data_IF_563904044988
#
_entry.id   IF_563904044988
#
_cell.length_a   1.000
_cell.length_b   1.000
_cell.length_c   1.000
_cell.angle_alpha   90.00
_cell.angle_beta   90.00
_cell.angle_gamma   90.00
#
_symmetry.space_group_name_H-M   'P 1'
#
loop_
_entity.id
_entity.type
_entity.pdbx_description
1 polymer ?
#
# COMPACT_ATOMS: atom_id res chain seq x y z
N UNK A 1 -4.33 -2.12 12.22
CA UNK A 1 -3.78 -2.36 12.85
C UNK A 1 -4.80 -1.77 14.47
N UNK A 2 -5.39 -1.17 14.82
CA UNK A 2 -6.32 -0.71 15.54
C UNK A 2 -7.10 -1.77 15.78
N UNK A 3 -7.93 -2.35 14.95
CA UNK A 3 -9.32 -2.88 14.88
C UNK A 3 -8.81 -4.26 15.40
N UNK A 4 -7.54 -5.07 14.33
CA UNK A 4 -6.85 -6.39 15.36
C UNK A 4 -6.43 -6.00 17.08
N UNK A 5 -5.48 -4.57 17.29
CA UNK A 5 -5.41 -4.64 18.71
C UNK A 5 -6.49 -4.87 19.38
N UNK A 6 -7.81 -4.10 19.00
CA UNK A 6 -8.74 -3.76 19.91
C UNK A 6 -9.41 -5.38 20.29
N UNK A 7 -9.51 -6.60 19.26
CA UNK A 7 -9.58 -7.92 18.78
C UNK A 7 -8.95 -8.62 20.05
N UNK A 8 -7.89 -8.85 19.98
CA UNK A 8 -6.46 -9.30 20.92
C UNK A 8 -6.41 -9.29 21.69
N UNK A 9 -6.65 -8.10 22.52
CA UNK A 9 -6.46 -7.24 23.95
C UNK A 9 -4.59 -6.82 23.30
N UNK A 10 -3.94 -6.87 21.86
CA UNK A 10 -2.39 -6.72 22.53
C UNK A 10 -2.32 -5.54 21.44
N UNK A 11 -1.01 -4.39 21.62
CA UNK A 11 -1.00 -3.24 21.15
C UNK A 11 -0.16 -3.86 19.70
N UNK A 12 -0.71 -3.45 18.31
CA UNK A 12 0.41 -3.81 17.35
C UNK A 12 1.45 -2.80 16.71
N UNK A 13 2.49 -2.55 16.99
CA UNK A 13 3.51 -1.19 16.93
C UNK A 13 4.42 -1.81 15.84
N UNK A 14 4.72 -2.91 15.14
CA UNK A 14 5.29 -3.50 14.20
C UNK A 14 4.48 -4.39 12.99
N UNK A 15 5.14 -4.03 11.73
CA UNK A 15 4.26 -4.59 10.82
C UNK A 15 5.70 -5.36 10.08
N UNK A 16 5.06 -6.79 9.28
CA UNK A 16 6.03 -7.57 8.69
C UNK A 16 5.37 -7.32 7.30
N UNK A 17 6.02 -7.71 6.14
CA UNK A 17 5.97 -7.91 4.74
C UNK A 17 7.04 -8.85 4.14
N UNK A 18 6.74 -9.35 3.19
CA UNK A 18 7.32 -10.62 2.89
C UNK A 18 6.79 -10.34 1.37
N UNK A 19 8.13 -10.89 0.36
CA UNK A 19 7.71 -10.58 -1.28
C UNK A 19 7.65 -9.25 -1.55
N UNK A 20 7.16 -8.69 -1.49
CA UNK A 20 6.93 -7.41 -1.94
C UNK A 20 8.22 -6.62 -2.04
N UNK A 21 8.45 -6.44 -3.35
CA UNK A 21 9.56 -5.70 -3.80
C UNK A 21 9.89 -4.41 -3.50
N UNK A 22 9.17 -3.62 -3.36
CA UNK A 22 8.92 -2.02 -2.76
C UNK A 22 7.99 -1.69 -1.92
N UNK A 23 7.89 -0.32 -1.95
CA UNK A 23 7.32 0.66 -0.78
C UNK A 23 7.08 1.60 -1.05
N UNK A 24 5.83 2.21 -0.87
CA UNK A 24 5.31 3.55 -1.14
C UNK A 24 5.56 4.77 -0.60
N UNK A 25 6.37 5.56 -0.16
CA UNK A 25 6.00 6.72 0.81
C UNK A 25 5.76 6.74 1.56
N UNK A 26 4.20 6.98 0.92
CA UNK A 26 2.72 7.53 1.66
C UNK A 26 2.98 6.10 2.81
N UNK A 27 3.40 5.16 2.52
CA UNK A 27 3.01 3.95 3.96
C UNK A 27 3.57 4.30 5.06
N UNK A 28 4.63 5.45 5.23
CA UNK A 28 5.41 5.78 6.71
C UNK A 28 4.07 6.29 7.23
N UNK A 29 3.77 7.56 6.81
CA UNK A 29 2.48 8.03 7.24
C UNK A 29 1.40 7.41 7.99
N UNK A 30 1.05 6.54 7.09
CA UNK A 30 -0.44 5.17 6.82
C UNK A 30 0.08 4.80 8.51
N UNK A 31 1.51 3.99 8.32
CA UNK A 31 1.71 3.79 9.75
C UNK A 31 2.31 4.03 10.74
N UNK A 32 2.45 5.30 10.54
CA UNK A 32 3.11 5.78 11.94
C UNK A 32 1.62 6.65 12.35
N UNK A 33 0.86 6.87 12.07
CA UNK A 33 -0.92 7.26 12.05
C UNK A 33 -1.42 6.32 12.52
N UNK A 34 -1.27 4.96 12.52
CA UNK A 34 -2.10 3.48 13.17
C UNK A 34 -0.93 3.15 13.79
N UNK A 35 0.28 4.11 14.70
CA UNK A 35 0.69 2.91 16.05
C UNK A 35 1.67 2.26 15.65
N UNK A 36 1.84 2.03 14.43
CA UNK A 36 3.46 1.19 13.56
C UNK A 36 4.48 1.88 13.84
N UNK A 37 5.35 1.54 14.87
CA UNK A 37 6.50 2.51 14.93
C UNK A 37 7.93 1.42 14.24
N UNK A 38 7.49 0.17 13.81
CA UNK A 38 8.58 -0.66 13.44
C UNK A 38 8.09 -1.48 12.55
N UNK A 39 9.01 -1.69 10.99
CA UNK A 39 8.99 -2.45 10.16
C UNK A 39 10.01 -3.12 9.45
N UNK A 40 9.69 -4.12 9.29
CA UNK A 40 10.49 -5.20 8.54
C UNK A 40 10.06 -5.96 7.04
N UNK A 41 10.62 -5.35 6.22
CA UNK A 41 10.24 -5.15 4.87
C UNK A 41 10.94 -6.52 4.42
N UNK A 42 10.72 -7.55 3.72
CA UNK A 42 11.80 -8.91 2.88
C UNK A 42 11.13 -9.01 1.81
N UNK A 43 11.99 -7.93 0.74
CA UNK A 43 11.42 -7.86 -0.29
C UNK A 43 12.07 -9.43 -1.11
N UNK A 44 11.32 -9.65 -2.33
CA UNK A 44 12.15 -10.89 -2.95
C UNK A 44 12.81 -10.58 -3.81
N UNK A 45 14.28 -10.99 -3.20
CA UNK A 45 15.67 -10.92 -3.51
C UNK A 45 16.88 -12.17 -4.01
N UNK A 46 16.19 -12.12 -5.21
CA UNK A 46 17.46 -13.18 -5.47
C UNK A 46 18.77 -12.71 -6.05
N UNK A 47 19.85 -12.85 -5.16
CA UNK A 47 21.47 -12.91 -6.03
C UNK A 47 21.45 -12.66 -7.47
N UNK A 48 20.81 -14.16 -7.79
CA UNK A 48 21.61 -13.92 -9.25
C UNK A 48 20.69 -13.22 -10.20
N UNK A 49 19.71 -12.68 -10.14
CA UNK A 49 19.15 -11.54 -10.52
C UNK A 49 19.82 -9.62 -10.15
N UNK A 50 20.64 -9.93 -9.40
CA UNK A 50 21.33 -8.82 -9.37
C UNK A 50 22.18 -8.10 -9.96
N UNK A 51 22.22 -9.06 -11.58
CA UNK A 51 23.02 -8.54 -12.44
C UNK A 51 22.02 -7.32 -13.29
N UNK A 52 20.43 -7.69 -13.10
CA UNK A 52 19.89 -6.25 -13.72
C UNK A 52 19.99 -5.42 -12.93
N UNK A 53 21.26 -4.42 -13.78
CA UNK A 53 22.29 -3.83 -12.56
C UNK A 53 21.64 -2.14 -12.55
N UNK A 54 20.02 -2.08 -13.21
CA UNK A 54 19.75 -0.56 -12.83
C UNK A 54 18.41 -0.72 -12.23
N UNK A 55 17.76 -1.85 -11.31
CA UNK A 55 16.51 -1.90 -10.63
C UNK A 55 16.91 -0.94 -8.91
N UNK A 56 16.37 0.18 -9.37
CA UNK A 56 16.10 0.48 -7.97
C UNK A 56 15.75 -1.01 -6.94
N UNK A 57 15.10 -1.16 -6.45
CA UNK A 57 15.13 -2.77 -5.35
C UNK A 57 16.40 -3.28 -5.02
N UNK A 58 16.93 -3.34 -6.55
CA UNK A 58 18.66 -3.99 -6.06
C UNK A 58 19.22 -2.62 -5.38
N UNK A 59 19.46 -1.64 -5.77
CA UNK A 59 20.34 -0.48 -5.69
C UNK A 59 19.48 0.01 -3.76
N UNK A 60 18.47 0.14 -3.60
CA UNK A 60 17.80 0.33 -2.21
C UNK A 60 18.35 -0.66 -1.69
N UNK A 61 18.37 -2.17 -2.00
CA UNK A 61 18.62 -3.55 -1.06
C UNK A 61 20.51 -3.43 -0.89
N UNK A 62 21.14 -3.11 -1.98
CA UNK A 62 22.53 -2.94 -1.19
C UNK A 62 22.86 -1.52 -0.82
N UNK A 63 21.73 -0.82 -0.70
CA UNK A 63 22.44 0.43 0.40
C UNK A 63 21.72 0.08 2.05
N UNK A 64 20.67 -0.81 2.17
CA UNK A 64 19.70 -0.63 3.37
C UNK A 64 19.78 -2.28 3.44
N UNK A 65 19.88 -2.68 3.02
CA UNK A 65 19.80 -4.31 3.25
C UNK A 65 20.78 -4.36 4.71
N UNK A 66 20.38 -5.47 5.54
CA UNK A 66 20.65 -5.45 7.05
C UNK A 66 20.87 -4.20 7.76
N UNK A 67 20.52 -3.06 7.28
CA UNK A 67 20.86 -2.19 7.35
C UNK A 67 20.01 -1.13 8.07
N UNK A 68 19.74 -0.73 9.48
CA UNK A 68 18.55 -0.26 9.96
C UNK A 68 18.57 1.11 9.75
N UNK A 69 17.57 2.08 9.35
CA UNK A 69 17.19 3.16 9.48
C UNK A 69 16.06 4.13 9.71
N UNK A 70 15.80 5.01 9.98
CA UNK A 70 14.32 5.74 10.38
C UNK A 70 14.03 6.06 8.94
N UNK A 71 13.12 5.72 8.30
CA UNK A 71 12.09 6.32 7.12
C UNK A 71 10.80 7.23 7.63
N UNK A 72 11.43 8.62 6.76
CA UNK A 72 11.19 9.42 7.62
C UNK A 72 9.53 9.59 6.20
N UNK A 73 8.53 10.30 6.68
CA UNK A 73 7.29 10.72 6.17
C UNK A 73 7.68 11.86 5.16
N UNK A 74 6.60 12.03 4.17
CA UNK A 74 7.52 13.20 3.06
C UNK A 74 7.14 15.06 3.89
N UNK A 75 6.16 14.66 5.06
CA UNK A 75 6.11 16.00 6.11
C UNK A 75 6.93 16.50 6.43
N UNK A 76 7.85 15.29 6.73
CA UNK A 76 9.01 15.38 8.13
C UNK A 76 8.62 14.87 9.61
N UNK A 77 7.21 15.02 9.81
CA UNK A 77 6.79 14.83 10.96
C UNK A 77 6.46 13.46 11.61
N UNK A 78 6.48 12.48 10.34
CA UNK A 78 6.26 10.78 10.76
C UNK A 78 7.59 9.90 11.06
N UNK A 79 8.05 9.04 10.99
CA UNK A 79 9.07 8.44 10.88
C UNK A 79 8.81 6.82 11.78
N UNK A 80 8.85 5.95 10.98
CA UNK A 80 9.30 4.31 10.81
C UNK A 80 10.93 3.65 11.08
N UNK A 81 11.00 2.92 12.28
CA UNK A 81 12.42 2.34 11.89
C UNK A 81 12.55 1.05 10.95
N UNK A 82 12.70 1.04 10.24
CA UNK A 82 13.02 0.17 9.45
C UNK A 82 14.29 -0.65 9.30
N UNK A 83 13.94 -2.33 9.24
CA UNK A 83 14.99 -2.98 8.69
C UNK A 83 14.37 -3.99 8.04
N UNK A 84 15.18 -3.76 6.13
CA UNK A 84 14.74 -4.78 5.29
C UNK A 84 15.81 -5.47 5.21
N UNK A 85 15.14 -7.06 5.47
CA UNK A 85 16.21 -8.06 5.16
C UNK A 85 17.15 -8.21 3.99
N UNK A 86 18.23 -8.26 4.61
CA UNK A 86 19.54 -7.95 3.41
C UNK A 86 19.75 -8.94 2.35
N UNK A 87 18.78 -10.19 2.43
CA UNK A 87 18.80 -11.46 1.73
C UNK A 87 17.81 -11.98 1.09
N UNK A 88 16.82 -11.12 1.02
CA UNK A 88 15.27 -11.01 0.92
C UNK A 88 14.51 -11.69 2.56
N UNK A 89 13.31 -11.93 1.85
CA UNK A 89 12.51 -12.37 2.91
C UNK A 89 12.57 -14.48 3.55
N UNK A 90 13.09 -14.63 2.65
CA UNK A 90 13.59 -16.42 2.70
C UNK A 90 14.89 -16.96 2.63
N UNK A 91 15.29 -16.64 1.41
CA UNK A 91 16.49 -17.05 0.66
C UNK A 91 17.41 -17.60 1.47
N UNK A 92 18.24 -16.83 2.14
CA UNK A 92 19.17 -17.03 3.20
C UNK A 92 18.55 -17.58 4.17
N UNK A 93 18.09 -16.66 4.92
CA UNK A 93 17.32 -17.15 6.58
C UNK A 93 16.88 -18.94 6.13
N UNK A 94 15.95 -18.76 5.28
CA UNK A 94 15.33 -20.84 5.44
C UNK A 94 16.42 -21.62 5.76
N UNK A 95 17.64 -21.33 5.17
CA UNK A 95 19.14 -22.44 4.67
C UNK A 95 19.58 -22.36 6.14
N UNK A 96 19.03 -21.82 7.22
CA UNK A 96 20.14 -21.28 8.09
C UNK A 96 20.11 -23.07 9.12
N UNK A 97 18.65 -22.53 9.81
CA UNK A 97 18.77 -24.00 10.24
C UNK A 97 18.91 -25.60 9.23
N UNK A 98 18.76 -25.52 8.39
CA UNK A 98 19.37 -26.71 7.09
C UNK A 98 21.03 -26.97 7.70
N UNK A 99 21.47 -25.55 7.75
CA UNK A 99 22.91 -25.81 7.66
C UNK A 99 23.74 -25.66 8.82
N UNK A 100 23.52 -25.14 9.87
CA UNK A 100 23.77 -25.32 11.00
C UNK A 100 23.71 -26.90 11.94
N UNK A 101 22.85 -27.95 11.35
CA UNK A 101 22.46 -28.90 11.41
C UNK A 101 23.28 -30.14 10.54
N UNK A 102 23.39 -29.69 9.20
CA UNK A 102 23.42 -30.89 8.47
C UNK A 102 24.61 -30.44 7.24
N UNK A 103 25.03 -29.03 7.48
CA UNK A 103 25.74 -28.23 6.20
C UNK A 103 27.09 -27.48 6.59
N UNK A 104 27.48 -27.74 7.91
CA UNK A 104 28.63 -26.95 8.58
C UNK A 104 28.01 -25.60 8.79
N UNK A 105 28.88 -24.85 9.26
CA UNK A 105 29.02 -23.38 9.59
C UNK A 105 29.22 -22.51 8.90
N UNK A 106 29.73 -22.75 7.38
CA UNK A 106 30.20 -21.97 6.57
C UNK A 106 29.12 -21.26 6.22
N UNK A 107 27.85 -20.81 6.18
CA UNK A 107 26.74 -19.69 6.18
C UNK A 107 26.54 -18.56 6.85
N UNK A 108 27.22 -19.33 8.03
CA UNK A 108 27.37 -18.50 9.24
C UNK A 108 28.25 -17.30 9.11
N UNK A 109 29.54 -18.22 9.13
CA UNK A 109 30.60 -17.69 8.60
C UNK A 109 30.97 -16.56 7.53
N UNK A 110 30.52 -17.21 6.75
CA UNK A 110 30.18 -15.85 5.34
C UNK A 110 29.68 -14.64 5.62
N UNK A 111 28.40 -15.43 6.44
CA UNK A 111 27.21 -14.16 6.58
C UNK A 111 28.32 -12.58 7.30
N UNK A 112 28.80 -13.22 8.72
CA UNK A 112 29.46 -12.91 9.62
C UNK A 112 30.60 -12.34 8.49
N UNK A 113 31.87 -12.53 8.35
CA UNK A 113 32.53 -11.88 7.43
C UNK A 113 32.16 -10.88 6.42
N UNK A 114 30.99 -10.97 5.81
CA UNK A 114 30.26 -10.48 4.63
C UNK A 114 29.61 -9.23 5.35
N UNK A 115 29.13 -8.99 7.10
CA UNK A 115 29.10 -7.84 7.94
C UNK A 115 30.19 -7.20 8.36
N UNK A 116 31.38 -7.91 8.48
CA UNK A 116 32.54 -7.54 8.92
C UNK A 116 33.27 -6.81 7.40
N UNK A 117 33.10 -6.79 6.60
CA UNK A 117 33.99 -6.40 5.34
C UNK A 117 32.79 -5.13 5.00
N UNK A 118 31.23 -5.46 5.24
CA UNK A 118 30.89 -3.94 5.21
C UNK A 118 30.81 -2.93 6.26
N UNK A 119 31.40 -3.07 7.12
CA UNK A 119 32.17 -2.41 8.17
C UNK A 119 30.50 -2.33 8.97
N UNK A 120 29.87 -3.27 9.44
CA UNK A 120 28.19 -3.39 10.18
C UNK A 120 28.75 -2.85 11.69
N UNK A 121 27.94 -1.82 11.87
CA UNK A 121 28.58 -1.33 13.17
C UNK A 121 27.80 -1.62 14.30
N UNK A 122 26.93 -2.78 14.26
CA UNK A 122 26.14 -3.24 15.44
C UNK A 122 26.39 -4.67 15.82
N UNK A 123 26.42 -4.82 17.10
CA UNK A 123 26.79 -6.40 17.87
C UNK A 123 25.29 -7.16 17.83
N UNK A 124 24.42 -7.15 17.04
CA UNK A 124 23.15 -7.79 17.07
C UNK A 124 22.54 -7.52 15.50
N UNK A 125 22.42 -8.58 15.32
CA UNK A 125 21.67 -8.43 13.48
C UNK A 125 20.27 -9.29 14.21
N UNK A 126 19.31 -8.84 13.06
CA UNK A 126 18.16 -9.30 12.70
C UNK A 126 17.72 -10.51 11.59
N UNK A 127 17.45 -11.31 12.07
CA UNK A 127 17.46 -12.86 10.97
C UNK A 127 15.97 -13.27 10.79
N UNK A 128 15.39 -13.24 9.89
CA UNK A 128 14.19 -13.73 9.18
C UNK A 128 14.42 -15.42 8.56
N UNK A 129 13.83 -16.36 9.81
CA UNK A 129 13.70 -17.27 9.64
C UNK A 129 12.93 -18.48 8.91
N UNK A 130 12.88 -18.88 7.61
CA UNK A 130 11.63 -19.92 6.99
C UNK A 130 12.89 -21.54 6.53
N UNK A 131 11.39 -22.69 6.61
CA UNK A 131 11.97 -23.48 6.22
C UNK A 131 12.15 -23.87 4.80
N UNK A 132 12.58 -24.35 4.06
CA UNK A 132 12.65 -24.45 2.69
C UNK A 132 12.80 -23.03 1.80
N UNK A 133 12.65 -22.78 2.62
CA UNK A 133 12.64 -20.59 1.95
C UNK A 133 11.65 -20.25 1.59
N UNK A 134 10.98 -20.18 0.59
CA UNK A 134 9.11 -19.71 0.23
C UNK A 134 8.33 -20.55 0.41
N UNK A 135 7.21 -19.83 1.69
CA UNK A 135 6.01 -20.52 1.82
C UNK A 135 6.80 -22.03 2.68
N UNK A 136 7.48 -21.91 3.66
CA UNK A 136 8.06 -23.15 4.18
C UNK A 136 7.27 -23.38 5.47
N UNK A 137 6.93 -24.68 5.98
CA UNK A 137 6.04 -25.25 6.85
C UNK A 137 7.22 -24.48 8.53
N UNK A 138 6.35 -24.35 9.66
CA UNK A 138 7.19 -23.98 10.79
C UNK A 138 8.07 -24.86 10.88
N UNK A 139 9.55 -24.71 11.50
CA UNK A 139 10.63 -25.65 12.14
C UNK A 139 10.11 -26.64 13.31
N UNK A 140 10.14 -27.28 13.56
CA UNK A 140 9.93 -28.22 14.76
C UNK A 140 11.58 -28.14 15.19
N UNK A 141 12.66 -28.09 14.49
CA UNK A 141 13.88 -28.33 15.33
C UNK A 141 14.81 -27.24 15.49
N UNK A 142 13.97 -26.01 15.02
CA UNK A 142 14.82 -24.63 15.33
C UNK A 142 15.16 -24.71 16.71
N UNK A 143 14.18 -24.81 17.67
CA UNK A 143 14.53 -24.43 19.46
C UNK A 143 15.78 -25.10 19.62
N UNK A 144 15.96 -26.57 19.46
CA UNK A 144 16.58 -27.55 19.74
C UNK A 144 18.45 -27.28 18.99
N UNK A 145 18.20 -27.12 17.79
CA UNK A 145 19.00 -26.45 16.75
C UNK A 145 20.33 -25.28 17.95
N UNK A 146 19.03 -23.70 17.81
CA UNK A 146 19.01 -22.94 18.41
C UNK A 146 20.23 -23.22 20.28
N UNK A 147 19.84 -24.19 20.53
CA UNK A 147 19.90 -24.24 22.30
C UNK A 147 21.73 -24.82 22.11
N UNK A 148 21.33 -26.23 21.01
CA UNK A 148 22.51 -26.94 20.49
C UNK A 148 24.03 -25.88 20.16
N UNK A 149 23.66 -24.94 19.01
CA UNK A 149 24.49 -23.85 18.76
C UNK A 149 25.47 -22.98 19.89
N UNK A 150 24.20 -22.67 20.84
CA UNK A 150 24.10 -21.42 22.39
C UNK A 150 25.02 -22.31 23.06
N UNK A 151 24.94 -23.57 23.37
CA UNK A 151 25.97 -24.72 24.25
C UNK A 151 27.24 -24.52 23.91
N UNK A 152 27.54 -25.03 22.52
CA UNK A 152 28.75 -25.03 21.42
C UNK A 152 29.60 -24.03 21.67
N UNK A 153 28.85 -22.98 20.85
CA UNK A 153 29.88 -21.51 20.58
C UNK A 153 29.39 -20.27 21.59
N UNK A 154 30.59 -19.46 22.06
CA UNK A 154 30.40 -18.59 22.98
C UNK A 154 29.73 -17.35 22.04
N UNK A 155 30.01 -16.99 21.18
CA UNK A 155 29.97 -16.34 19.71
C UNK A 155 29.67 -16.14 18.07
N UNK A 156 28.58 -16.00 17.38
CA UNK A 156 27.64 -15.62 18.13
C UNK A 156 26.54 -16.43 18.89
N UNK A 157 25.88 -16.09 19.03
CA UNK A 157 24.57 -16.60 20.13
C UNK A 157 23.48 -15.92 19.24
N UNK A 158 22.64 -17.07 19.31
CA UNK A 158 21.28 -16.98 18.83
C UNK A 158 20.25 -16.89 19.56
N UNK A 159 19.23 -15.97 19.17
CA UNK A 159 18.09 -15.87 20.00
C UNK A 159 16.76 -15.83 19.10
N UNK A 160 15.77 -16.38 19.52
CA UNK A 160 14.27 -16.59 18.94
C UNK A 160 13.66 -15.10 19.72
N UNK A 161 13.24 -14.62 18.87
CA UNK A 161 12.45 -13.62 19.28
C UNK A 161 11.30 -13.17 18.14
N UNK A 162 10.26 -12.11 18.69
CA UNK A 162 9.33 -11.41 17.53
C UNK A 162 9.89 -10.52 17.18
N UNK A 163 9.70 -9.73 15.87
CA UNK A 163 9.96 -8.69 15.50
C UNK A 163 10.21 -7.45 16.86
N UNK A 164 9.00 -7.66 17.46
CA UNK A 164 8.54 -6.24 18.30
C UNK A 164 9.39 -6.02 19.23
N UNK A 165 10.03 -6.84 19.52
CA UNK A 165 10.80 -7.35 20.99
C UNK A 165 12.17 -6.93 20.56
N UNK A 166 12.70 -7.34 19.29
CA UNK A 166 13.95 -7.06 18.83
C UNK A 166 13.97 -5.58 18.38
N UNK A 167 12.60 -5.20 17.73
CA UNK A 167 13.14 -3.54 17.43
C UNK A 167 13.36 -2.42 18.60
N UNK A 168 12.09 -2.99 19.62
CA UNK A 168 12.39 -2.11 20.40
C UNK A 168 13.64 -2.29 21.77
N UNK A 169 14.59 -3.17 21.78
CA UNK A 169 15.67 -3.65 21.71
C UNK A 169 16.68 -2.87 21.16
N UNK A 170 16.25 -3.12 20.06
CA UNK A 170 17.50 -2.23 18.87
C UNK A 170 17.50 -1.12 19.14
N UNK A 171 16.11 -0.40 18.95
CA UNK A 171 15.78 0.64 19.35
C UNK A 171 16.40 2.13 20.51
N UNK A 172 16.06 1.06 21.49
CA UNK A 172 16.64 1.56 22.75
C UNK A 172 18.31 1.70 23.21
N UNK A 173 19.47 0.60 22.43
CA UNK A 173 20.70 0.55 22.39
C UNK A 173 21.24 1.61 21.04
N UNK A 174 20.42 1.73 20.24
CA UNK A 174 20.98 2.36 18.55
C UNK A 174 20.28 3.03 18.05
N UNK A 175 18.65 3.52 18.67
CA UNK A 175 18.32 4.30 17.63
C UNK A 175 18.48 5.99 17.69
N UNK A 176 19.47 6.46 18.69
CA UNK A 176 19.58 7.69 18.42
C UNK A 176 21.07 7.78 17.37
N UNK A 177 21.84 6.91 17.01
CA UNK A 177 22.93 6.62 16.09
C UNK A 177 22.16 6.16 14.72
N UNK A 178 20.95 6.19 14.24
CA UNK A 178 20.40 5.48 13.24
C UNK A 178 20.45 6.79 12.27
N UNK A 179 20.28 6.62 11.03
CA UNK A 179 20.53 7.44 9.82
C UNK A 179 18.62 7.35 9.66
N UNK A 180 18.70 8.36 8.81
CA UNK A 180 17.42 9.18 8.67
C UNK A 180 17.40 8.83 6.99
N UNK A 181 16.61 8.35 6.34
CA UNK A 181 15.76 8.40 5.18
C UNK A 181 14.73 8.72 4.56
N UNK A 182 14.89 9.65 3.69
CA UNK A 182 13.40 10.57 3.27
C UNK A 182 13.41 9.82 1.70
N UNK A 183 12.43 9.19 1.34
CA UNK A 183 12.31 8.84 -0.18
C UNK A 183 11.49 7.84 -0.21
N UNK A 184 11.11 7.76 -1.52
CA UNK A 184 10.50 6.62 -2.24
C UNK A 184 11.14 5.32 -2.27
N UNK A 185 10.58 4.08 -1.52
CA UNK A 185 11.42 2.63 -2.00
C UNK A 185 10.66 1.85 -3.24
N UNK A 186 9.57 2.51 -3.81
CA UNK A 186 8.96 2.03 -4.66
C UNK A 186 9.88 1.09 -6.10
N UNK A 187 9.64 -0.28 -6.21
CA UNK A 187 11.32 -0.39 -7.52
C UNK A 187 10.08 -0.60 -8.63
N UNK A 188 10.88 -1.41 -9.59
CA UNK A 188 10.54 -1.28 -10.99
C UNK A 188 9.70 -2.47 -10.92
N UNK A 189 9.26 -3.75 -10.24
CA UNK A 189 8.66 -4.68 -10.46
C UNK A 189 7.02 -4.27 -10.19
N UNK A 190 6.67 -3.23 -11.50
CA UNK A 190 4.91 -3.14 -11.73
C UNK A 190 4.99 -3.68 -12.90
N UNK A 191 5.31 -4.78 -13.61
CA UNK A 191 4.81 -5.71 -14.69
C UNK A 191 3.79 -5.60 -14.74
N UNK A 192 2.93 -6.25 -13.56
CA UNK A 192 1.94 -6.66 -13.46
C UNK A 192 0.24 -5.98 -13.97
N UNK A 193 1.37 -4.31 -13.37
CA UNK A 193 0.52 -3.19 -13.44
C UNK A 193 0.20 -2.52 -14.54
N UNK A 194 1.40 -3.00 -15.43
CA UNK A 194 1.77 -2.55 -17.10
C UNK A 194 0.95 -3.40 -17.67
N UNK A 195 1.01 -4.87 -17.86
CA UNK A 195 0.33 -5.33 -18.13
C UNK A 195 -1.18 -5.46 -18.26
N UNK A 196 -1.94 -5.10 -17.21
CA UNK A 196 -3.68 -4.40 -17.03
C UNK A 196 -3.78 -3.46 -17.04
N UNK A 197 -3.21 -2.58 -17.79
CA UNK A 197 -3.50 -1.22 -17.44
C UNK A 197 -4.70 -0.60 -17.67
N UNK A 198 -6.01 -0.95 -18.21
CA UNK A 198 -7.24 -0.70 -18.24
C UNK A 198 -7.52 -0.85 -16.74
N UNK A 199 -7.71 -2.47 -16.31
CA UNK A 199 -8.29 -2.51 -14.69
C UNK A 199 -6.77 -2.08 -13.57
N UNK A 200 -5.55 -1.59 -14.08
CA UNK A 200 -5.64 -1.00 -13.08
C UNK A 200 -5.97 0.69 -13.06
N UNK A 201 -6.33 1.57 -14.04
CA UNK A 201 -6.71 2.23 -14.28
C UNK A 201 -7.97 2.54 -13.83
N UNK A 202 -8.94 1.56 -13.89
CA UNK A 202 -10.08 1.05 -13.25
C UNK A 202 -10.44 1.07 -11.84
N UNK A 203 -8.97 0.34 -11.33
CA UNK A 203 -9.09 0.10 -9.61
C UNK A 203 -8.70 1.33 -8.91
N UNK A 204 -7.59 1.93 -9.68
CA UNK A 204 -7.94 3.30 -9.04
C UNK A 204 -8.77 4.16 -9.13
N UNK A 205 -9.28 4.72 -10.02
CA UNK A 205 -10.84 5.72 -10.27
C UNK A 205 -12.08 4.57 -8.97
N UNK A 206 -11.85 3.67 -8.70
CA UNK A 206 -12.76 2.67 -7.95
C UNK A 206 -12.36 3.65 -6.72
N UNK A 207 -10.78 3.04 -6.12
CA UNK A 207 -10.41 3.27 -4.64
C UNK A 207 -10.79 4.88 -4.27
N UNK A 208 -10.57 6.15 -5.55
CA UNK A 208 -11.27 7.40 -5.12
C UNK A 208 -12.62 7.53 -5.16
N UNK A 209 -12.80 6.73 -5.87
CA UNK A 209 -14.63 6.89 -5.74
C UNK A 209 -15.37 6.35 -4.79
N UNK A 210 -14.62 5.62 -3.69
CA UNK A 210 -14.68 5.05 -3.00
C UNK A 210 -14.64 6.09 -1.26
N UNK A 211 -14.06 6.49 -1.30
CA UNK A 211 -13.52 7.23 -0.74
C UNK A 211 -13.98 8.29 -0.31
N UNK A 212 -14.38 9.19 -1.79
CA UNK A 212 -15.31 10.10 -1.92
C UNK A 212 -16.68 9.82 -1.42
N UNK A 213 -17.49 8.85 -1.88
CA UNK A 213 -18.70 7.63 -1.34
C UNK A 213 -18.70 7.82 -0.05
N UNK A 214 -17.63 7.44 0.75
CA UNK A 214 -18.15 7.93 2.63
C UNK A 214 -17.93 9.05 2.95
N UNK A 215 -17.23 10.04 1.85
CA UNK A 215 -17.28 11.45 2.36
C UNK A 215 -18.89 11.57 1.99
N UNK A 216 -19.17 11.63 1.31
CA UNK A 216 -20.85 11.96 0.51
C UNK A 216 -21.54 11.87 1.40
N UNK A 217 -21.49 10.27 1.75
CA UNK A 217 -22.43 9.37 2.37
C UNK A 217 -22.82 10.33 4.17
N UNK A 218 -21.37 10.67 4.43
CA UNK A 218 -21.22 11.36 5.93
C UNK A 218 -22.15 12.60 5.97
N UNK A 219 -21.67 13.75 4.52
CA UNK A 219 -21.74 14.53 4.57
C UNK A 219 -24.04 15.02 4.34
N UNK A 220 -24.53 13.82 3.26
CA UNK A 220 -25.45 14.05 3.05
C UNK A 220 -26.84 12.93 4.02
N UNK A 221 -26.48 11.69 4.29
CA UNK A 221 -27.33 11.12 5.05
C UNK A 221 -26.55 11.30 6.74
N UNK A 222 -27.55 11.86 7.21
CA UNK A 222 -27.54 12.34 8.30
C UNK A 222 -28.29 11.47 9.90
N UNK A 223 -29.20 10.18 8.94
CA UNK A 223 -30.05 9.56 10.29
C UNK A 223 -29.81 7.95 9.55
N UNK A 224 -29.26 7.92 8.23
CA UNK A 224 -29.33 6.55 8.21
C UNK A 224 -28.39 5.69 8.03
N UNK A 225 -28.71 4.29 8.21
CA UNK A 225 -27.07 3.58 8.68
C UNK A 225 -25.90 3.69 7.86
N UNK A 226 -24.74 4.02 7.98
CA UNK A 226 -24.10 3.22 7.20
C UNK A 226 -23.53 2.37 6.44
N UNK A 227 -23.71 1.94 5.03
CA UNK A 227 -23.36 0.79 4.67
C UNK A 227 -21.63 0.20 4.98
N UNK A 228 -21.82 -0.44 6.15
CA UNK A 228 -20.39 -0.78 6.42
C UNK A 228 -19.95 -2.39 5.39
N UNK A 229 -21.14 -2.64 5.27
CA UNK A 229 -20.56 -4.43 4.94
C UNK A 229 -20.59 -3.97 3.56
N UNK A 230 -21.40 -3.45 2.76
CA UNK A 230 -21.03 -2.85 1.44
C UNK A 230 -19.96 -2.00 1.07
N UNK A 231 -18.94 -1.39 1.23
CA UNK A 231 -18.17 -0.51 1.14
C UNK A 231 -17.16 -1.69 1.66
N UNK A 232 -16.85 -2.62 2.89
CA UNK A 232 -15.54 -3.04 3.08
C UNK A 232 -15.82 -4.26 2.18
N UNK A 233 -16.76 -4.93 1.58
CA UNK A 233 -16.58 -5.69 0.38
C UNK A 233 -16.40 -5.38 -0.92
N UNK A 234 -16.07 -3.77 -0.99
CA UNK A 234 -16.02 -2.70 -2.53
C UNK A 234 -14.45 -2.43 -2.22
N UNK A 235 -14.12 -1.98 -0.97
CA UNK A 235 -12.21 -2.31 -0.83
C UNK A 235 -12.01 -3.33 -0.58
N UNK A 236 -12.19 -4.95 -0.17
CA UNK A 236 -11.72 -5.73 -0.26
C UNK A 236 -11.51 -6.04 -1.78
N UNK A 237 -12.21 -5.77 -2.82
CA UNK A 237 -12.00 -6.34 -4.03
C UNK A 237 -10.95 -5.25 -4.79
N UNK A 238 -10.97 -4.08 -4.30
CA UNK A 238 -9.97 -3.15 -4.61
C UNK A 238 -8.20 -3.58 -3.96
N UNK A 239 -8.50 -4.20 -2.60
CA UNK A 239 -7.02 -4.66 -2.42
C UNK A 239 -6.66 -6.00 -2.86
N UNK A 240 -7.07 -6.54 -3.40
CA UNK A 240 -7.22 -8.05 -3.84
C UNK A 240 -6.78 -8.10 -5.21
N UNK A 241 -7.13 -6.96 -5.81
CA UNK A 241 -6.84 -6.64 -7.19
C UNK A 241 -5.22 -6.46 -7.05
N UNK A 242 -4.88 -5.28 -6.24
CA UNK A 242 -3.85 -4.50 -5.98
C UNK A 242 -2.81 -5.65 -4.97
N UNK A 243 -2.90 -6.83 -4.63
CA UNK A 243 -1.70 -7.79 -4.23
C UNK A 243 -0.65 -8.29 -5.16
N UNK A 244 0.27 -8.27 -4.51
CA UNK A 244 1.24 -8.40 -5.47
C UNK A 244 2.13 -9.45 -6.19
N UNK A 245 1.18 -10.17 -6.26
CA UNK A 245 1.53 -11.71 -7.21
C UNK A 245 1.22 -10.86 -8.62
N UNK A 246 0.15 -10.15 -9.07
CA UNK A 246 -0.48 -9.90 -9.95
C UNK A 246 -0.50 -10.09 -11.38
N UNK A 247 -1.23 -11.54 -11.36
CA UNK A 247 -0.90 -12.66 -12.66
C UNK A 247 -0.62 -13.46 -12.36
N UNK A 248 -0.38 -14.72 -13.56
CA UNK A 248 0.30 -15.72 -13.74
C UNK A 248 2.01 -15.89 -13.24
N UNK A 249 2.46 -16.35 -13.23
CA UNK A 249 4.44 -16.99 -13.02
C UNK A 249 4.79 -17.38 -14.28
N UNK A 250 3.69 -17.70 -15.02
CA UNK A 250 3.75 -18.30 -16.53
C UNK A 250 3.11 -17.05 -17.29
N UNK A 251 2.93 -15.66 -16.88
CA UNK A 251 3.12 -14.80 -17.95
C UNK A 251 3.71 -14.34 -18.94
N UNK A 252 5.35 -14.56 -18.43
CA UNK A 252 6.22 -14.08 -19.33
C UNK A 252 6.02 -15.07 -20.47
N UNK A 253 6.32 -16.67 -19.87
CA UNK A 253 6.52 -17.47 -21.06
C UNK A 253 5.73 -18.24 -21.68
N UNK A 254 4.24 -18.26 -21.19
CA UNK A 254 3.55 -19.20 -21.88
C UNK A 254 2.02 -17.95 -21.59
N UNK A 255 1.92 -16.85 -22.30
CA UNK A 255 1.19 -15.72 -21.57
C UNK A 255 -0.43 -16.57 -22.20
N UNK A 256 -0.71 -17.18 -23.23
CA UNK A 256 -1.68 -17.84 -24.13
C UNK A 256 -2.07 -19.31 -23.58
N UNK A 257 -1.73 -19.61 -22.33
CA UNK A 257 -2.27 -20.51 -21.88
C UNK A 257 -3.48 -20.66 -21.29
N UNK A 258 -4.36 -21.92 -21.08
CA UNK A 258 -5.56 -21.67 -20.30
C UNK A 258 -5.44 -21.40 -18.86
N UNK A 259 -3.81 -21.57 -18.03
CA UNK A 259 -3.75 -21.23 -16.88
C UNK A 259 -3.45 -19.36 -16.30
N UNK A 260 -2.55 -19.15 -17.44
CA UNK A 260 -2.95 -17.79 -17.35
C UNK A 260 -3.83 -16.64 -18.00
N UNK A 261 -4.96 -17.48 -19.00
CA UNK A 261 -5.94 -16.30 -19.16
C UNK A 261 -6.78 -16.63 -17.63
N UNK A 262 -6.99 -17.84 -16.95
CA UNK A 262 -7.94 -18.10 -16.31
C UNK A 262 -7.41 -17.21 -14.88
N UNK A 263 -5.95 -17.50 -14.26
CA UNK A 263 -5.78 -16.19 -13.25
C UNK A 263 -5.96 -14.79 -13.61
N UNK A 264 -5.70 -14.34 -14.66
CA UNK A 264 -6.38 -12.43 -15.44
C UNK A 264 -7.54 -12.73 -15.49
N UNK A 265 -8.34 -13.66 -15.92
CA UNK A 265 -10.08 -13.13 -15.17
C UNK A 265 -10.31 -12.88 -14.07
N UNK A 266 -9.56 -13.97 -13.40
CA UNK A 266 -9.85 -14.12 -11.66
C UNK A 266 -9.38 -12.47 -10.90
N UNK A 267 -8.02 -11.59 -11.39
CA UNK A 267 -7.72 -10.72 -11.14
C UNK A 267 -8.66 -9.73 -11.67
N UNK A 268 -8.81 -9.24 -13.42
CA UNK A 268 -10.04 -8.59 -13.51
C UNK A 268 -11.25 -8.77 -13.00
N UNK A 269 -11.95 -9.90 -12.50
CA UNK A 269 -13.09 -9.90 -11.91
C UNK A 269 -12.93 -8.79 -10.31
N UNK A 270 -12.20 -8.70 -10.00
CA UNK A 270 -12.03 -8.20 -8.61
C UNK A 270 -12.10 -6.47 -8.86
N UNK A 271 -11.45 -6.09 -9.99
CA UNK A 271 -11.68 -4.68 -10.74
C UNK A 271 -12.97 -4.38 -11.30
N UNK A 272 -13.44 -5.46 -11.76
CA UNK A 272 -15.17 -5.15 -12.39
C UNK A 272 -15.78 -5.24 -11.17
N UNK A 273 -15.82 -6.16 -10.13
CA UNK A 273 -16.84 -6.05 -8.83
C UNK A 273 -16.53 -5.05 -7.65
N UNK A 274 -15.51 -4.65 -8.06
CA UNK A 274 -14.82 -2.96 -7.02
C UNK A 274 -15.81 -2.27 -7.50
N UNK A 275 -15.51 -2.12 -9.37
CA UNK A 275 -15.87 -0.85 -9.97
C UNK A 275 -17.60 -0.59 -9.74
N UNK A 276 -17.73 -1.83 -10.09
CA UNK A 276 -19.71 -2.06 -9.83
C UNK A 276 -20.12 -1.47 -8.85
N UNK A 277 -19.52 -1.73 -7.62
CA UNK A 277 -20.12 -1.95 -6.23
C UNK A 277 -19.76 -0.49 -5.59
N UNK A 278 -18.60 -0.12 -6.10
CA UNK A 278 -18.17 1.59 -6.02
C UNK A 278 -19.75 2.52 -6.39
N UNK A 279 -19.97 1.98 -8.33
CA UNK A 279 -20.96 3.01 -8.35
C UNK A 279 -22.56 2.72 -7.78
N UNK A 280 -22.71 1.74 -7.15
CA UNK A 280 -24.05 1.45 -6.58
C UNK A 280 -23.73 2.28 -5.29
N UNK A 281 -22.81 2.33 -4.51
CA UNK A 281 -22.32 3.09 -3.32
C UNK A 281 -22.58 4.42 -3.29
N UNK A 282 -22.45 5.19 -4.60
CA UNK A 282 -21.87 6.58 -5.00
C UNK A 282 -23.19 7.04 -5.25
N UNK A 283 -24.19 6.05 -6.29
CA UNK A 283 -25.22 6.43 -6.43
C UNK A 283 -26.47 6.50 -5.20
N UNK A 284 -26.18 5.85 -4.21
CA UNK A 284 -27.03 5.60 -2.88
C UNK A 284 -26.39 6.59 -2.07
N UNK A 285 -25.23 7.02 -2.09
CA UNK A 285 -24.76 8.75 -1.74
C UNK A 285 -25.62 9.48 -1.98
N UNK A 286 -25.45 9.68 -3.07
CA UNK A 286 -25.90 10.83 -3.34
C UNK A 286 -27.45 10.84 -3.29
N UNK A 287 -28.80 9.88 -3.13
CA UNK A 287 -29.81 9.51 -3.20
C UNK A 287 -30.66 11.23 -2.61
N UNK A 288 -30.03 11.82 -1.44
CA UNK A 288 -30.71 12.95 -0.71
C UNK A 288 -30.73 13.83 -1.65
N UNK A 289 -29.53 14.49 -2.12
CA UNK A 289 -29.73 14.94 -3.41
C UNK A 289 -30.80 14.97 -4.24
N UNK A 290 -32.08 15.22 -4.49
CA UNK A 290 -33.12 15.06 -5.01
C UNK A 290 -33.03 16.03 -6.21
N UNK A 291 -33.00 15.39 -7.49
CA UNK A 291 -32.56 15.74 -8.59
C UNK A 291 -34.00 16.01 -9.32
N UNK A 292 -34.70 17.06 -9.02
CA UNK A 292 -35.79 17.60 -9.76
C UNK A 292 -35.41 17.29 -11.07
N UNK A 293 -36.70 16.35 -11.18
CA UNK A 293 -36.79 15.62 -12.36
C UNK A 293 -37.04 16.67 -14.08
N UNK A 294 -36.23 18.00 -13.93
CA UNK A 294 -36.72 18.92 -14.45
C UNK A 294 -35.16 19.48 -15.16
N UNK A 295 -34.23 18.79 -14.17
CA UNK A 295 -32.35 19.29 -14.72
C UNK A 295 -31.86 20.77 -14.64
N UNK A 296 -32.64 21.06 -13.54
CA UNK A 296 -32.51 22.92 -14.10
C UNK A 296 -31.55 23.06 -12.56
N UNK A 297 -30.91 22.14 -12.21
CA UNK A 297 -29.64 22.55 -10.68
C UNK A 297 -28.49 21.31 -11.02
N UNK A 298 -27.12 22.57 -10.75
CA UNK A 298 -26.15 21.62 -10.88
C UNK A 298 -25.81 21.83 -9.38
N UNK A 299 -25.54 20.87 -8.18
CA UNK A 299 -24.96 20.24 -7.14
C UNK A 299 -23.42 20.28 -7.50
N UNK A 300 -22.40 20.84 -6.85
CA UNK A 300 -21.38 20.70 -6.85
C UNK A 300 -20.51 20.45 -5.75
N UNK A 301 -20.19 19.20 -5.31
CA UNK A 301 -19.76 18.86 -3.66
C UNK A 301 -18.24 19.25 -3.30
N UNK A 302 -17.85 19.81 -2.42
CA UNK A 302 -16.70 19.47 -2.19
C UNK A 302 -16.29 18.84 -1.18
N UNK A 303 -15.91 17.58 -1.07
CA UNK A 303 -15.22 16.35 -0.57
C UNK A 303 -13.86 16.56 0.42
N UNK A 304 -13.43 17.44 0.02
CA UNK A 304 -12.10 17.93 0.69
C UNK A 304 -11.97 18.64 2.02
N UNK A 305 -10.91 18.60 2.55
CA UNK A 305 -10.84 19.24 3.91
C UNK A 305 -10.41 20.47 4.15
N UNK A 306 -10.63 21.48 2.84
CA UNK A 306 -10.13 22.72 2.75
C UNK A 306 -11.08 23.55 1.46
N UNK A 307 -11.08 24.81 0.98
CA UNK A 307 -12.03 25.44 0.34
C UNK A 307 -11.09 24.79 -1.16
N UNK A 308 -12.15 24.65 -2.37
CA UNK A 308 -11.88 24.56 -3.60
C UNK A 308 -12.20 25.45 -4.71
N UNK A 309 -11.41 25.60 -5.74
CA UNK A 309 -12.10 26.35 -6.84
C UNK A 309 -11.70 25.33 -7.60
N UNK A 310 -12.34 24.58 -8.63
CA UNK A 310 -11.94 23.69 -9.56
C UNK A 310 -12.46 24.07 -11.01
N UNK A 311 -12.28 23.18 -12.23
CA UNK A 311 -13.15 22.81 -12.92
C UNK A 311 -14.31 21.95 -12.98
N UNK A 312 -15.73 22.12 -13.19
CA UNK A 312 -16.58 21.64 -13.11
C UNK A 312 -16.65 21.32 -14.52
N UNK A 313 -16.89 19.35 -14.95
CA UNK A 313 -17.56 18.82 -16.19
C UNK A 313 -19.25 18.53 -16.26
N UNK A 314 -19.86 19.21 -16.32
CA UNK A 314 -21.42 18.74 -16.60
C UNK A 314 -21.82 17.23 -17.52
N UNK A 315 -22.68 16.75 -16.93
CA UNK A 315 -22.84 15.50 -18.10
C UNK A 315 -23.30 15.88 -19.34
N UNK A 316 -23.52 15.01 -20.11
CA UNK A 316 -22.84 15.21 -21.75
C UNK A 316 -24.84 15.31 -21.87
N UNK A 317 -25.33 14.87 -20.71
CA UNK A 317 -27.15 15.10 -21.33
C UNK A 317 -27.64 16.47 -20.96
N UNK A 318 -26.53 17.41 -20.52
CA UNK A 318 -26.69 19.14 -19.98
C UNK A 318 -26.36 19.59 -21.05
N UNK A 319 -27.33 20.30 -21.39
CA UNK A 319 -27.50 20.89 -22.51
C UNK A 319 -27.66 22.66 -22.06
N UNK A 320 -26.17 23.75 -22.46
CA UNK A 320 -26.65 24.87 -21.94
C UNK A 320 -26.90 25.93 -23.79
N UNK A 321 -27.05 25.27 -24.53
CA UNK A 321 -26.66 26.40 -25.71
C UNK A 321 -27.42 27.43 -25.76
N UNK A 322 -28.70 27.57 -25.54
CA UNK A 322 -29.32 28.63 -24.63
C UNK A 322 -29.54 28.89 -23.68
N UNK A 323 -28.87 28.83 -22.85
CA UNK A 323 -29.29 28.20 -21.22
C UNK A 323 -28.15 29.22 -20.54
N UNK A 324 -28.28 29.82 -19.61
CA UNK A 324 -27.25 30.28 -18.78
C UNK A 324 -27.14 29.37 -17.42
N UNK A 325 -25.71 29.31 -16.35
CA UNK A 325 -25.87 29.00 -15.39
C UNK A 325 -25.64 30.19 -14.57
N UNK A 326 -26.16 30.17 -13.77
CA UNK A 326 -26.59 31.08 -12.28
C UNK A 326 -26.05 30.77 -11.07
N UNK A 327 -25.60 31.43 -10.32
CA UNK A 327 -25.09 31.20 -8.86
C UNK A 327 -26.53 30.89 -8.24
N UNK A 328 -26.76 30.87 -6.76
CA UNK A 328 -27.88 30.89 -5.88
C UNK A 328 -28.28 32.03 -5.69
N UNK A 329 -27.45 33.08 -5.70
CA UNK A 329 -27.55 35.01 -5.63
C UNK A 329 -27.93 35.68 -7.21
N UNK A 330 -28.06 34.91 -8.27
CA UNK A 330 -28.10 34.96 -9.27
C UNK A 330 -27.28 35.59 -10.37
N UNK A 331 -26.00 35.47 -9.98
CA UNK A 331 -24.97 36.20 -10.94
C UNK A 331 -24.39 34.69 -11.70
N UNK A 332 -24.03 35.68 -13.07
CA UNK A 332 -23.79 34.58 -13.92
C UNK A 332 -22.40 34.19 -13.65
N UNK A 333 -22.42 32.58 -14.06
CA UNK A 333 -21.43 31.81 -14.19
C UNK A 333 -20.34 31.91 -15.71
N UNK A 334 -19.96 31.70 -16.02
CA UNK A 334 -18.83 31.53 -17.23
C UNK A 334 -18.97 30.12 -17.79
N UNK A 335 -19.31 29.70 -18.95
CA UNK A 335 -19.22 28.26 -19.11
C UNK A 335 -19.06 28.26 -20.62
N UNK A 336 -17.97 26.75 -20.90
CA UNK A 336 -16.98 26.32 -21.80
C UNK A 336 -18.00 25.52 -22.51
N UNK A 337 -18.15 25.13 -23.83
CA UNK A 337 -18.65 23.82 -24.33
C UNK A 337 -17.44 23.72 -25.24
N UNK A 338 -17.12 22.28 -24.52
CA UNK A 338 -15.96 21.47 -24.74
C UNK A 338 -16.03 20.68 -26.46
N UNK A 339 -14.59 20.37 -26.94
CA UNK A 339 -14.74 19.71 -28.21
C UNK A 339 -15.78 18.30 -28.57
N UNK A 340 -15.67 17.51 -26.99
CA UNK A 340 -16.33 16.48 -27.23
C UNK A 340 -18.03 16.53 -27.24
N UNK A 341 -18.40 17.99 -26.80
CA UNK A 341 -20.00 18.24 -26.80
C UNK A 341 -20.45 18.95 -25.21
N UNK A 342 -19.27 18.17 -23.98
CA UNK A 342 -19.60 18.54 -22.70
C UNK A 342 -19.66 19.94 -22.38
N UNK A 343 -20.22 20.23 -21.35
CA UNK A 343 -20.29 21.88 -20.85
C UNK A 343 -19.29 21.64 -19.98
N UNK A 344 -18.19 23.16 -19.43
CA UNK A 344 -17.07 22.87 -18.48
C UNK A 344 -17.90 24.41 -17.85
N UNK A 345 -17.45 24.44 -16.45
CA UNK A 345 -17.31 25.80 -15.58
C UNK A 345 -16.54 26.09 -14.83
N UNK A 346 -16.11 27.15 -14.19
CA UNK A 346 -14.96 27.12 -12.94
C UNK A 346 -16.01 27.30 -11.50
N UNK A 347 -16.25 26.76 -10.84
CA UNK A 347 -16.50 26.46 -9.04
C UNK A 347 -15.77 27.44 -8.43
N UNK A 348 -16.03 28.38 -7.80
CA UNK A 348 -15.26 29.31 -7.38
C UNK A 348 -15.45 28.92 -5.30
N UNK A 349 -14.39 29.18 -4.68
CA UNK A 349 -14.15 28.88 -3.37
C UNK A 349 -15.15 27.92 -2.68
N UNK A 350 -15.41 26.89 -3.10
CA UNK A 350 -16.27 26.11 -2.45
C UNK A 350 -15.73 25.61 -1.07
N UNK A 351 -16.43 25.53 0.08
CA UNK A 351 -15.82 25.52 1.35
C UNK A 351 -15.75 23.92 1.42
N UNK A 352 -14.64 23.77 2.31
CA UNK A 352 -14.28 21.95 3.11
C UNK A 352 -15.75 21.68 3.06
N UNK A 353 -15.81 20.10 2.84
CA UNK A 353 -17.21 19.61 3.01
C UNK A 353 -18.42 20.21 2.82
N UNK A 354 -18.18 20.53 1.77
CA UNK A 354 -20.01 21.63 1.57
C UNK A 354 -20.74 21.34 0.37
N UNK A 355 -21.66 21.79 0.00
CA UNK A 355 -22.19 22.04 -1.77
C UNK A 355 -22.59 23.10 -1.95
N UNK A 356 -22.45 23.69 -3.21
CA UNK A 356 -22.94 24.91 -3.86
C UNK A 356 -23.98 24.21 -4.89
N UNK A 357 -25.00 25.25 -4.96
CA UNK A 357 -25.79 24.87 -5.73
C UNK A 357 -26.40 26.39 -7.24
N UNK A 358 -26.29 25.74 -8.33
CA UNK A 358 -26.00 25.83 -9.94
C UNK A 358 -27.39 26.17 -10.29
N UNK A 359 -27.83 27.20 -10.48
CA UNK A 359 -29.69 26.86 -11.65
C UNK A 359 -28.88 27.34 -12.78
N UNK A 360 -29.72 26.03 -13.75
CA UNK A 360 -29.67 26.60 -15.58
C UNK A 360 -30.87 26.92 -15.82
N UNK A 361 -31.20 28.41 -16.23
CA UNK A 361 -31.67 29.27 -16.65
C UNK A 361 -32.16 29.58 -18.17
#
# INVERSE_FOLDING_TARGET
>A
AHWISDEVGVELNTAMMSDVPGQAWGLVTAMAKNGVKYYSPGPNYVPFYGRIGNDRAAALHVRWGDRPFYWQSQSGTDKVLVWQAGRGYSWFHGWLANRIGVCGLEPIWDYLTELETEEFPYQTCYLRYTVHGDNGPPDQSMSDVIREWNERYESPQFRISTAREFFMKFEEQYGAELPVFAGDMTPTWEDGAASTACETAMNRTTAARLAQTETIWSMLHKTDAFPDKAFKEAWKNVILFSEHTWGASASGTDPHSKFTKDLWEGKKAYADNASNQSQILYKQALSPLHVDKGGDFVHVLNTNLWNRTDVVFLDSMVNLNEKELITRTGEKVETQRLYDGRWAFVAENIPALSSEVYQIV
#
